data_IF_367960052716
#
_entry.id   IF_367960052716
#
_cell.length_a   1.000
_cell.length_b   1.000
_cell.length_c   1.000
_cell.angle_alpha   90.00
_cell.angle_beta   90.00
_cell.angle_gamma   90.00
#
_symmetry.space_group_name_H-M   'P 1'
#
loop_
_entity.id
_entity.type
_entity.pdbx_description
1 polymer ?
#
# COMPACT_ATOMS: atom_id res chain seq x y z
N UNK A 1 -26.52 29.34 -8.25
CA UNK A 1 -25.68 29.05 -7.23
C UNK A 1 -24.74 28.84 -7.75
N UNK A 2 -23.55 28.90 -7.16
CA UNK A 2 -22.37 28.20 -7.63
C UNK A 2 -21.96 27.34 -6.40
N UNK A 3 -21.94 25.84 -6.73
CA UNK A 3 -21.10 24.82 -5.84
C UNK A 3 -19.94 25.24 -5.90
N UNK A 4 -19.91 25.64 -4.21
CA UNK A 4 -18.47 25.68 -4.04
C UNK A 4 -17.63 23.88 -4.41
N UNK A 5 -16.33 23.95 -4.99
CA UNK A 5 -15.88 22.81 -4.68
C UNK A 5 -15.75 21.98 -3.39
N UNK A 6 -16.02 20.92 -2.54
CA UNK A 6 -15.54 20.77 -1.30
C UNK A 6 -13.81 20.29 -1.61
N UNK A 7 -12.91 20.65 -1.08
CA UNK A 7 -11.49 20.36 -0.82
C UNK A 7 -11.38 18.65 -0.52
N UNK A 8 -12.35 18.34 0.36
CA UNK A 8 -12.13 16.87 0.81
C UNK A 8 -12.53 15.83 0.40
N UNK A 9 -13.25 16.12 -0.97
CA UNK A 9 -13.49 15.33 -1.94
C UNK A 9 -12.71 15.15 -3.15
N UNK A 10 -11.06 15.57 -3.13
CA UNK A 10 -10.37 15.83 -4.36
C UNK A 10 -9.42 14.25 -3.99
N UNK A 11 -9.21 14.45 -5.41
CA UNK A 11 -8.76 12.14 -5.27
C UNK A 11 -10.15 11.26 -4.57
N UNK A 12 -11.51 11.77 -4.67
CA UNK A 12 -12.21 10.63 -4.27
C UNK A 12 -12.90 10.08 -5.29
N UNK A 13 -12.39 8.97 -5.04
CA UNK A 13 -13.24 7.51 -5.98
C UNK A 13 -14.92 7.23 -5.64
N UNK A 14 -15.82 8.33 -6.29
CA UNK A 14 -17.04 8.05 -6.13
C UNK A 14 -17.75 7.07 -6.24
N UNK A 15 -17.79 6.05 -6.21
CA UNK A 15 -17.90 4.03 -6.43
C UNK A 15 -17.47 3.35 -5.66
N UNK A 16 -17.70 1.81 -5.75
CA UNK A 16 -17.18 0.93 -4.94
C UNK A 16 -16.37 0.59 -5.56
N UNK A 17 -15.11 0.49 -5.34
CA UNK A 17 -13.82 -0.14 -6.04
C UNK A 17 -12.81 -1.32 -5.19
N UNK A 18 -12.46 -2.16 -5.51
CA UNK A 18 -11.15 -2.68 -4.72
C UNK A 18 -10.18 -2.95 -5.80
N UNK A 19 -9.18 -3.02 -4.54
CA UNK A 19 -8.04 -3.01 -5.05
C UNK A 19 -7.40 -4.64 -5.54
N UNK A 20 -7.09 -4.77 -6.84
CA UNK A 20 -6.78 -5.96 -7.49
C UNK A 20 -5.22 -5.69 -7.41
N UNK A 21 -4.49 -6.86 -7.75
CA UNK A 21 -2.92 -6.98 -8.04
C UNK A 21 -2.50 -7.31 -9.02
N UNK A 22 -1.98 -6.91 -10.60
CA UNK A 22 -2.15 -7.35 -11.51
C UNK A 22 -0.53 -7.99 -11.41
N UNK A 23 -0.78 -9.03 -12.47
CA UNK A 23 0.77 -9.98 -13.32
C UNK A 23 1.85 -9.08 -13.38
N UNK A 24 3.00 -10.09 -13.81
CA UNK A 24 4.23 -9.06 -14.05
C UNK A 24 4.28 -8.36 -15.27
N UNK A 25 3.22 -8.18 -16.40
CA UNK A 25 3.66 -7.62 -17.32
C UNK A 25 2.38 -6.87 -17.26
N UNK A 26 1.35 -6.31 -15.82
CA UNK A 26 0.32 -5.65 -15.71
C UNK A 26 -0.49 -6.15 -16.10
N UNK A 27 -1.47 -7.04 -16.75
CA UNK A 27 -2.31 -7.73 -16.58
C UNK A 27 -3.26 -8.41 -15.39
N UNK A 28 -4.53 -7.52 -15.61
CA UNK A 28 -5.39 -8.21 -13.91
C UNK A 28 -5.73 -9.39 -14.43
N UNK A 29 -5.59 -10.40 -13.36
CA UNK A 29 -6.08 -11.95 -13.57
C UNK A 29 -8.28 -12.03 -13.47
N UNK A 30 -8.42 -12.77 -14.35
CA UNK A 30 -9.75 -13.54 -14.19
C UNK A 30 -10.23 -13.62 -13.19
N UNK A 31 -9.42 -13.92 -11.76
CA UNK A 31 -9.91 -14.19 -10.62
C UNK A 31 -9.07 -13.03 -9.57
N UNK A 32 -10.18 -12.70 -8.49
CA UNK A 32 -9.20 -11.81 -7.67
C UNK A 32 -8.36 -12.22 -6.16
N UNK A 33 -8.09 -11.70 -6.03
CA UNK A 33 -7.18 -11.87 -4.93
C UNK A 33 -5.75 -12.60 -5.06
N UNK A 34 -5.31 -12.90 -6.73
CA UNK A 34 -5.10 -14.09 -7.55
C UNK A 34 -3.50 -13.91 -7.03
N UNK A 35 -2.61 -12.53 -6.36
CA UNK A 35 -1.42 -12.79 -6.22
C UNK A 35 -1.19 -12.58 -5.11
N UNK A 36 0.39 -12.89 -4.69
CA UNK A 36 0.46 -13.07 -2.94
C UNK A 36 0.78 -11.30 -2.38
N UNK A 37 0.84 -11.14 -1.47
CA UNK A 37 1.00 -9.79 -0.97
C UNK A 37 1.90 -9.88 0.20
N UNK A 38 2.64 -8.98 0.53
CA UNK A 38 3.53 -8.87 1.54
C UNK A 38 3.17 -7.23 1.88
N UNK A 39 3.20 -6.92 3.43
CA UNK A 39 2.65 -5.49 3.50
C UNK A 39 3.22 -5.57 4.65
N UNK A 40 4.45 -4.55 4.98
CA UNK A 40 5.50 -3.61 5.49
C UNK A 40 5.10 -2.53 6.34
N UNK A 41 5.13 -2.35 7.62
CA UNK A 41 4.16 -1.70 8.66
C UNK A 41 6.09 -1.32 9.36
N UNK A 42 6.13 0.37 8.56
CA UNK A 42 7.32 0.84 9.75
C UNK A 42 7.09 2.05 10.11
N UNK A 43 6.68 2.05 11.56
CA UNK A 43 7.00 2.91 12.52
C UNK A 43 8.06 3.35 12.78
N UNK A 44 8.09 5.26 12.61
CA UNK A 44 9.11 5.84 13.25
C UNK A 44 8.54 7.10 14.51
N UNK A 45 9.14 6.79 15.60
CA UNK A 45 8.99 7.45 16.97
C UNK A 45 10.03 8.88 17.36
N UNK A 46 9.29 9.49 17.90
CA UNK A 46 10.27 10.84 18.35
C UNK A 46 9.35 11.14 19.93
N UNK A 47 10.24 10.44 20.47
CA UNK A 47 10.20 10.47 22.02
C UNK A 47 11.15 11.74 22.85
N UNK A 48 11.10 12.68 21.98
CA UNK A 48 11.95 13.88 22.55
C UNK A 48 10.87 15.35 22.64
N UNK A 49 10.88 16.41 23.59
CA UNK A 49 9.87 17.10 23.49
C UNK A 49 9.96 18.23 22.65
N UNK A 50 10.93 18.24 22.02
CA UNK A 50 11.45 18.87 20.48
C UNK A 50 10.88 18.68 19.39
N UNK A 51 10.25 17.31 19.59
CA UNK A 51 9.61 16.63 18.26
C UNK A 51 10.18 16.67 16.98
N UNK A 52 9.90 17.15 16.01
CA UNK A 52 10.52 17.26 14.76
C UNK A 52 11.67 18.34 15.00
N UNK A 53 11.96 18.95 15.87
CA UNK A 53 13.43 20.08 15.81
C UNK A 53 14.24 19.22 16.64
N UNK A 54 14.05 17.68 17.40
CA UNK A 54 14.87 16.96 17.79
C UNK A 54 16.77 17.04 17.39
N UNK A 55 17.53 16.61 18.22
CA UNK A 55 19.14 16.47 17.16
C UNK A 55 18.51 15.03 16.27
N UNK A 56 19.36 15.22 15.23
CA UNK A 56 19.54 13.94 13.94
C UNK A 56 18.35 14.07 13.13
N UNK A 57 17.03 14.54 13.46
CA UNK A 57 16.52 14.28 12.58
C UNK A 57 16.35 14.55 11.48
N UNK A 58 16.53 15.59 11.39
CA UNK A 58 17.00 15.87 9.63
C UNK A 58 17.79 14.99 9.02
N UNK A 59 19.06 13.97 9.25
CA UNK A 59 19.62 13.27 8.99
C UNK A 59 18.63 12.05 8.41
N UNK A 60 18.01 11.45 9.44
CA UNK A 60 17.09 10.46 9.51
C UNK A 60 16.04 10.98 8.49
N UNK A 61 15.06 11.82 7.97
CA UNK A 61 14.10 12.71 7.43
C UNK A 61 14.90 12.27 6.14
N UNK A 62 16.34 12.56 5.47
CA UNK A 62 16.68 13.28 4.54
C UNK A 62 16.94 12.04 3.65
N UNK A 63 17.58 10.66 4.69
CA UNK A 63 17.64 9.42 4.77
C UNK A 63 16.18 8.61 4.39
N UNK A 64 15.42 8.68 4.97
CA UNK A 64 13.61 8.24 4.84
C UNK A 64 13.59 8.93 3.22
N UNK A 65 13.72 10.13 3.06
CA UNK A 65 13.34 10.39 1.64
C UNK A 65 13.88 9.76 0.28
N UNK A 66 15.13 9.67 0.59
CA UNK A 66 16.22 8.70 0.08
C UNK A 66 15.84 7.61 -0.29
N UNK A 67 15.47 6.53 0.29
CA UNK A 67 14.94 5.40 0.56
C UNK A 67 13.71 5.11 -0.22
N UNK A 68 12.76 6.18 0.16
CA UNK A 68 11.44 5.68 -1.00
C UNK A 68 11.56 6.75 -1.84
N UNK A 69 12.54 7.03 -2.46
CA UNK A 69 12.53 7.46 -3.81
C UNK A 69 13.56 6.74 -4.59
N UNK A 70 14.24 6.10 -4.09
CA UNK A 70 14.58 4.83 -4.74
C UNK A 70 14.25 3.49 -5.05
N UNK A 71 12.92 3.54 -4.15
CA UNK A 71 11.82 2.57 -4.34
C UNK A 71 10.95 2.77 -5.33
N UNK A 72 10.57 4.10 -5.31
CA UNK A 72 9.88 4.41 -6.80
C UNK A 72 10.60 4.71 -7.75
N UNK A 73 11.70 5.22 -8.29
CA UNK A 73 12.37 5.09 -8.92
C UNK A 73 12.95 3.75 -9.67
N UNK A 74 12.94 2.52 -8.43
CA UNK A 74 13.31 1.09 -9.08
C UNK A 74 11.94 0.45 -9.02
N UNK A 75 10.74 0.90 -9.26
CA UNK A 75 9.66 0.37 -9.28
C UNK A 75 9.00 0.23 -10.83
N UNK A 76 8.98 -1.16 -11.30
CA UNK A 76 8.29 -2.42 -10.50
C UNK A 76 10.03 -3.48 -10.02
N UNK A 77 11.11 -3.21 -10.37
CA UNK A 77 11.77 -4.21 -10.66
C UNK A 77 12.40 -4.92 -8.93
N UNK A 78 12.26 -3.92 -7.77
CA UNK A 78 11.88 -4.06 -6.18
C UNK A 78 11.05 -4.72 -6.16
N UNK A 79 10.01 -5.26 -6.19
CA UNK A 79 9.16 -5.23 -5.63
C UNK A 79 8.32 -4.21 -4.79
N UNK A 80 8.78 -2.96 -4.94
CA UNK A 80 7.48 -2.51 -4.44
C UNK A 80 6.39 -2.03 -5.19
N UNK A 81 4.93 -2.17 -4.60
CA UNK A 81 3.80 -1.18 -5.29
C UNK A 81 3.43 -0.27 -4.73
N UNK A 82 4.32 0.37 -3.66
CA UNK A 82 3.34 1.87 -2.85
C UNK A 82 2.70 1.62 -1.46
N UNK A 83 2.49 2.77 -0.91
CA UNK A 83 1.37 2.51 0.13
C UNK A 83 1.27 3.82 0.99
N UNK A 84 0.90 4.05 2.29
CA UNK A 84 0.26 5.13 2.51
C UNK A 84 1.07 5.66 4.36
N UNK A 85 0.97 6.06 4.58
CA UNK A 85 1.86 7.03 5.92
C UNK A 85 0.01 8.26 7.05
N UNK A 86 0.66 7.63 7.86
CA UNK A 86 -0.26 8.44 8.98
C UNK A 86 0.48 8.94 10.33
N UNK A 87 0.16 10.03 10.63
CA UNK A 87 1.03 10.48 11.33
C UNK A 87 -0.06 10.13 12.99
N UNK A 88 0.25 10.03 14.42
CA UNK A 88 -0.06 9.64 15.28
C UNK A 88 0.68 10.35 16.27
N UNK A 89 -0.06 10.63 17.62
CA UNK A 89 0.45 11.30 18.68
C UNK A 89 0.15 10.14 19.96
N UNK A 90 1.05 9.44 20.77
CA UNK A 90 0.88 8.70 21.28
C UNK A 90 0.00 9.43 22.84
N UNK A 91 -0.12 8.89 24.03
CA UNK A 91 -1.25 9.33 25.07
C UNK A 91 -0.22 10.17 25.58
N UNK A 92 1.29 10.70 25.33
CA UNK A 92 1.93 11.41 25.90
C UNK A 92 2.48 12.74 25.13
N UNK A 93 2.07 12.81 23.92
CA UNK A 93 2.06 13.87 23.18
C UNK A 93 3.00 13.38 21.88
N UNK A 94 4.18 12.12 22.26
CA UNK A 94 5.35 11.98 21.52
C UNK A 94 4.76 11.59 19.60
N UNK A 95 5.26 12.42 18.93
CA UNK A 95 5.05 12.19 17.44
C UNK A 95 5.19 10.70 16.87
N UNK A 96 4.70 9.62 16.23
CA UNK A 96 4.68 8.62 15.87
C UNK A 96 4.24 8.94 14.07
N UNK A 97 4.94 8.25 13.48
CA UNK A 97 4.43 8.19 11.81
C UNK A 97 4.58 6.71 11.66
N UNK A 98 3.35 6.37 11.11
CA UNK A 98 2.98 4.84 10.58
C UNK A 98 3.18 5.03 9.30
N UNK A 99 3.98 4.42 8.48
CA UNK A 99 3.98 4.11 6.85
C UNK A 99 3.75 2.54 6.59
N UNK A 100 2.42 2.89 5.88
CA UNK A 100 2.54 0.91 5.76
C UNK A 100 2.33 1.00 4.24
N UNK A 101 3.51 -0.25 3.89
CA UNK A 101 3.97 -0.57 2.33
C UNK A 101 3.41 -1.79 1.99
N UNK A 102 3.26 -1.72 0.79
CA UNK A 102 2.84 -3.47 0.21
C UNK A 102 3.54 -3.32 -1.34
N UNK A 103 3.85 -4.94 -0.91
CA UNK A 103 5.20 -5.56 -1.79
C UNK A 103 4.91 -7.05 -2.48
N UNK A 104 5.84 -7.34 -3.28
CA UNK A 104 5.55 -8.51 -3.83
C UNK A 104 6.01 -9.73 -2.99
N UNK A 105 6.92 -9.62 -2.12
CA UNK A 105 6.98 -11.02 -1.50
C UNK A 105 8.15 -9.82 -0.10
N UNK A 106 8.14 -11.24 0.53
CA UNK A 106 9.30 -10.63 2.07
C UNK A 106 10.52 -10.71 1.71
N UNK A 107 11.25 -11.00 0.80
CA UNK A 107 12.10 -11.51 -0.19
C UNK A 107 12.47 -10.32 -0.99
N UNK A 108 11.92 -9.57 -1.48
CA UNK A 108 11.74 -8.12 -2.09
C UNK A 108 11.77 -7.12 -1.20
N UNK A 109 11.56 -7.18 0.06
CA UNK A 109 11.47 -6.31 1.41
C UNK A 109 13.09 -6.70 1.59
N UNK A 110 13.12 -7.91 1.89
CA UNK A 110 14.88 -7.89 2.43
C UNK A 110 15.67 -7.61 1.87
N UNK A 111 15.75 -8.01 0.34
CA UNK A 111 16.70 -7.64 -0.84
C UNK A 111 16.94 -5.90 -0.95
N UNK A 112 15.60 -5.24 -0.94
CA UNK A 112 16.03 -3.78 -0.07
C UNK A 112 16.46 -3.34 1.00
N UNK A 113 16.56 -4.14 1.81
CA UNK A 113 16.67 -3.49 3.34
C UNK A 113 18.26 -3.83 3.73
N UNK A 114 18.79 -4.81 2.87
CA UNK A 114 20.53 -5.22 2.45
C UNK A 114 20.99 -4.58 1.37
N UNK A 115 20.40 -4.04 0.66
CA UNK A 115 20.73 -2.45 -0.39
C UNK A 115 21.42 -1.62 0.33
N UNK A 116 21.96 -1.06 -0.74
CA UNK A 116 23.02 0.15 -0.29
C UNK A 116 22.46 1.18 0.48
N UNK A 117 21.48 1.83 0.20
CA UNK A 117 21.02 3.18 0.52
C UNK A 117 20.57 3.14 2.17
N UNK A 118 19.32 1.41 2.16
CA UNK A 118 19.05 1.39 3.73
C UNK A 118 20.08 0.72 4.49
N UNK A 119 21.06 -0.15 4.32
CA UNK A 119 22.23 -0.04 4.95
C UNK A 119 23.15 0.82 5.26
N UNK A 120 23.32 2.01 4.64
CA UNK A 120 24.03 2.67 5.26
C UNK A 120 22.88 3.81 6.35
N UNK A 121 21.70 4.36 6.03
CA UNK A 121 21.18 4.69 7.76
C UNK A 121 21.21 3.79 8.69
N UNK A 122 21.31 2.24 8.23
CA UNK A 122 21.47 1.35 9.45
C UNK A 122 22.50 1.06 10.42
N UNK A 123 23.75 1.78 9.25
CA UNK A 123 25.19 1.45 10.05
C UNK A 123 25.04 3.02 10.92
N UNK A 124 24.80 3.94 9.87
CA UNK A 124 24.18 5.48 11.06
C UNK A 124 23.56 5.00 11.82
N UNK A 125 22.40 4.71 11.99
CA UNK A 125 21.67 4.18 13.35
C UNK A 125 22.12 3.25 14.15
N UNK A 126 23.15 2.52 14.44
CA UNK A 126 23.86 1.49 14.79
C UNK A 126 25.38 2.40 15.69
N UNK A 127 26.09 2.70 14.58
CA UNK A 127 26.90 3.84 14.99
C UNK A 127 26.50 5.00 16.35
N UNK A 128 25.73 5.38 16.10
CA UNK A 128 24.80 6.67 16.87
C UNK A 128 23.77 6.30 17.88
N UNK A 129 23.57 4.70 18.02
CA UNK A 129 22.33 4.71 18.49
C UNK A 129 22.61 5.30 20.68
N UNK A 130 23.32 5.72 21.12
CA UNK A 130 23.39 6.58 22.14
C UNK A 130 22.94 7.90 22.10
N UNK A 131 23.30 8.30 21.02
CA UNK A 131 22.53 9.68 20.94
C UNK A 131 21.21 9.69 19.98
N UNK A 132 21.05 8.70 20.00
CA UNK A 132 19.48 8.62 18.93
C UNK A 132 18.55 7.86 19.96
N UNK A 133 18.58 8.27 21.76
CA UNK A 133 18.10 7.21 22.38
C UNK A 133 16.72 7.49 22.50
N UNK A 134 16.35 8.96 22.08
CA UNK A 134 14.73 9.91 21.97
C UNK A 134 14.16 9.15 20.61
N UNK A 135 14.63 8.31 19.99
CA UNK A 135 14.43 7.60 18.64
C UNK A 135 13.36 6.62 18.93
N UNK A 136 12.40 5.94 18.28
CA UNK A 136 12.23 4.60 18.27
C UNK A 136 11.83 4.19 16.47
N UNK A 137 12.17 2.96 16.16
CA UNK A 137 11.57 2.34 15.03
C UNK A 137 10.92 0.72 15.51
N UNK A 138 10.02 0.65 14.54
CA UNK A 138 9.35 -0.21 14.65
C UNK A 138 9.14 -0.89 13.33
N UNK A 139 8.81 -2.09 13.56
CA UNK A 139 9.04 -3.20 11.69
C UNK A 139 8.25 -4.37 11.69
N UNK A 140 6.95 -4.62 11.22
CA UNK A 140 6.38 -6.10 11.08
C UNK A 140 6.04 -5.94 9.63
N UNK A 141 6.54 -6.89 9.13
CA UNK A 141 6.13 -8.03 7.97
C UNK A 141 5.26 -8.72 7.57
N UNK A 142 4.01 -8.87 7.15
CA UNK A 142 3.37 -10.03 7.00
C UNK A 142 3.14 -10.04 5.39
N UNK A 143 3.41 -11.76 5.56
CA UNK A 143 3.09 -12.43 3.94
C UNK A 143 1.70 -12.84 4.55
N UNK A 144 1.10 -12.30 2.94
CA UNK A 144 -0.65 -13.06 2.96
C UNK A 144 -0.74 -13.78 1.82
N UNK A 145 -0.89 -15.08 1.86
CA UNK A 145 -1.39 -15.84 -0.03
C UNK A 145 -2.51 -15.27 -0.39
N UNK A 146 -2.14 -15.48 -1.99
CA UNK A 146 -3.65 -15.32 -2.75
C UNK A 146 -4.44 -16.00 -1.65
N UNK A 147 -5.48 -14.81 -2.02
CA UNK A 147 -7.01 -15.41 -1.91
C UNK A 147 -7.44 -15.68 -0.71
N UNK A 148 -6.57 -14.77 0.20
CA UNK A 148 -6.24 -14.69 1.75
C UNK A 148 -6.66 -12.93 2.11
N UNK A 149 -6.01 -12.18 1.26
CA UNK A 149 -6.90 -10.93 1.55
C UNK A 149 -7.30 -10.35 0.25
N UNK A 150 -8.10 -8.91 1.00
CA UNK A 150 -8.99 -7.86 0.25
C UNK A 150 -9.36 -6.48 0.44
N UNK A 151 -9.81 -5.72 -0.20
CA UNK A 151 -10.27 -4.09 0.37
C UNK A 151 -11.30 -3.40 -0.38
N UNK A 152 -12.17 -2.57 0.02
CA UNK A 152 -13.09 -2.44 -0.51
C UNK A 152 -13.12 -0.67 -0.20
N UNK A 153 -13.46 0.34 -1.63
CA UNK A 153 -13.01 1.44 -0.59
C UNK A 153 -14.53 2.34 -1.30
N UNK A 154 -15.09 3.14 -0.75
CA UNK A 154 -16.31 3.31 -1.28
C UNK A 154 -16.78 4.89 -0.88
N UNK A 155 -16.71 5.92 -2.11
CA UNK A 155 -16.48 7.43 -1.77
C UNK A 155 -15.07 7.93 -0.89
N UNK A 156 -14.32 6.98 -1.45
CA UNK A 156 -13.11 7.42 -0.37
C UNK A 156 -11.76 7.78 -1.63
N UNK A 157 -10.61 8.27 -0.76
CA UNK A 157 -9.64 8.71 -1.32
C UNK A 157 -8.74 7.19 -1.66
N UNK A 158 -8.15 7.06 -2.58
CA UNK A 158 -6.97 5.52 -2.94
C UNK A 158 -6.08 6.19 -1.76
N UNK A 159 -6.02 4.79 -0.61
CA UNK A 159 -5.40 5.29 0.62
C UNK A 159 -5.25 3.73 0.72
N UNK A 160 -3.10 3.11 1.16
CA UNK A 160 -3.29 1.57 1.54
C UNK A 160 -2.61 0.72 -0.22
N UNK A 161 -3.39 -0.04 0.01
CA UNK A 161 -3.00 -1.25 -1.09
C UNK A 161 -4.32 -0.28 -2.21
N UNK A 162 -5.26 0.43 -2.59
CA UNK A 162 -5.30 1.35 -3.39
C UNK A 162 -4.99 2.10 -4.13
N UNK A 163 -3.88 2.84 -3.36
CA UNK A 163 -3.08 4.20 -3.76
C UNK A 163 -1.72 3.68 -3.93
N UNK A 164 -1.67 1.78 -4.66
CA UNK A 164 -0.76 1.50 -5.32
C UNK A 164 -0.83 1.32 -6.39
N UNK A 165 0.22 1.50 -7.80
CA UNK A 165 0.25 1.64 -8.78
C UNK A 165 1.23 0.43 -9.60
N UNK A 166 1.11 -0.09 -10.88
CA UNK A 166 1.54 -0.99 -11.52
C UNK A 166 2.08 -0.83 -13.04
N UNK A 167 3.71 -0.92 -12.81
CA UNK A 167 4.02 -0.38 -14.58
C UNK A 167 3.00 -1.88 -15.48
N UNK A 168 2.19 -1.38 -17.04
CA UNK A 168 1.63 -2.60 -17.47
C UNK A 168 3.20 -1.91 -18.72
N UNK A 169 3.26 -3.35 -19.54
CA UNK A 169 4.17 -3.49 -20.32
C UNK A 169 3.41 -3.18 -21.68
N UNK A 170 4.09 -2.38 -22.64
CA UNK A 170 3.51 -2.01 -23.84
C UNK A 170 3.63 -3.26 -24.68
N UNK A 171 2.87 -3.58 -25.80
CA UNK A 171 3.20 -4.29 -26.79
C UNK A 171 3.67 -3.84 -27.62
N UNK A 172 4.83 -5.41 -28.77
CA UNK A 172 5.22 -4.69 -29.86
C UNK A 172 4.22 -5.26 -30.84
N UNK A 173 3.57 -5.37 -31.50
CA UNK A 173 2.76 -5.63 -32.33
C UNK A 173 2.92 -5.23 -34.04
N UNK A 174 2.63 -5.47 -34.90
CA UNK A 174 3.06 -5.52 -36.10
C UNK A 174 2.49 -4.50 -37.01
N UNK A 175 1.89 -4.07 -36.11
CA UNK A 175 1.42 -2.52 -36.54
C UNK A 175 1.48 -0.86 -35.66
N UNK A 176 2.06 -1.10 -34.87
CA UNK A 176 2.86 0.13 -34.26
C UNK A 176 3.67 -0.30 -32.52
N UNK A 177 4.12 0.67 -31.77
CA UNK A 177 4.52 0.29 -30.91
C UNK A 177 3.42 1.04 -29.77
N UNK A 178 2.90 -0.06 -28.34
CA UNK A 178 2.08 0.55 -27.19
C UNK A 178 3.41 0.52 -26.45
N UNK A 179 3.57 2.17 -25.19
CA UNK A 179 4.42 2.38 -24.74
C UNK A 179 3.57 1.82 -23.37
N UNK A 180 4.96 1.84 -22.36
CA UNK A 180 4.36 1.54 -20.77
C UNK A 180 3.82 2.39 -20.29
N UNK A 181 2.97 1.80 -19.00
CA UNK A 181 1.85 2.62 -18.75
C UNK A 181 1.66 2.82 -17.21
N UNK A 182 1.67 3.27 -16.28
CA UNK A 182 1.25 3.34 -14.87
C UNK A 182 -0.45 2.84 -14.94
N UNK A 183 -0.97 2.24 -14.38
CA UNK A 183 -2.35 1.71 -14.22
C UNK A 183 -2.04 1.39 -12.40
N UNK A 184 -3.78 1.69 -11.76
CA UNK A 184 -3.75 2.12 -10.46
C UNK A 184 -4.35 0.08 -9.96
N UNK A 185 -4.70 0.16 -8.93
CA UNK A 185 -4.79 -0.91 -8.42
C UNK A 185 -6.56 -1.22 -8.53
N UNK A 186 -7.04 -0.33 -8.28
CA UNK A 186 -8.87 0.28 -8.17
C UNK A 186 -9.29 -0.47 -9.25
N UNK A 187 -10.00 -1.57 -9.08
CA UNK A 187 -11.21 -1.95 -9.94
C UNK A 187 -12.07 -1.80 -10.02
N UNK A 188 -13.32 -1.39 -10.50
CA UNK A 188 -14.65 -0.70 -10.19
C UNK A 188 -15.39 -2.79 -9.65
N UNK A 189 -16.05 -2.42 -8.44
CA UNK A 189 -16.62 -3.52 -7.58
C UNK A 189 -18.01 -3.18 -6.98
N UNK A 190 -18.54 -2.08 -7.80
CA UNK A 190 -20.11 -1.92 -8.04
C UNK A 190 -20.83 -3.10 -8.57
N UNK A 191 -20.59 -3.96 -9.59
CA UNK A 191 -21.02 -5.54 -10.07
C UNK A 191 -19.97 -6.63 -9.97
N UNK A 192 -20.53 -7.65 -10.52
CA UNK A 192 -19.94 -8.88 -10.63
C UNK A 192 -19.07 -9.26 -9.37
N UNK A 193 -17.95 -10.71 -9.58
CA UNK A 193 -17.38 -10.72 -8.48
C UNK A 193 -16.87 -9.87 -7.35
N UNK A 194 -16.57 -8.98 -7.55
CA UNK A 194 -15.89 -7.91 -6.65
C UNK A 194 -17.06 -7.26 -5.90
N UNK A 195 -17.64 -7.09 -5.85
CA UNK A 195 -19.37 -6.71 -5.33
C UNK A 195 -18.95 -6.98 -4.12
N UNK A 196 -18.61 -8.16 -3.81
CA UNK A 196 -18.65 -9.28 -2.58
C UNK A 196 -17.24 -9.21 -1.84
N UNK A 197 -17.46 -9.31 0.26
CA UNK A 197 -15.86 -9.85 0.37
C UNK A 197 -15.69 -11.29 -0.31
N UNK A 198 -16.05 -12.21 -0.42
CA UNK A 198 -15.82 -13.26 -0.51
C UNK A 198 -15.43 -13.55 -2.52
N UNK A 199 -16.50 -12.65 -2.90
CA UNK A 199 -15.81 -12.34 -4.42
C UNK A 199 -13.98 -11.63 -4.60
N UNK A 200 -14.21 -10.79 -3.82
CA UNK A 200 -12.81 -10.55 -4.00
C UNK A 200 -11.20 -11.10 -3.12
N UNK A 201 -12.01 -12.20 -2.27
CA UNK A 201 -11.12 -13.46 -2.26
C UNK A 201 -10.99 -14.22 -2.67
N UNK A 202 -11.63 -14.36 -4.57
CA UNK A 202 -11.59 -15.05 -5.41
C UNK A 202 -12.78 -16.13 -4.97
N UNK A 203 -13.25 -16.21 -3.98
CA UNK A 203 -14.24 -17.09 -3.20
C UNK A 203 -15.78 -17.50 -3.70
N UNK A 204 -16.68 -18.21 -4.33
CA UNK A 204 -18.07 -17.97 -4.38
C UNK A 204 -18.82 -17.44 -2.93
N UNK A 205 -19.34 -16.23 -3.38
CA UNK A 205 -20.09 -15.64 -1.93
C UNK A 205 -21.03 -16.65 -1.29
N UNK A 206 -22.02 -17.03 -2.00
CA UNK A 206 -22.84 -18.62 -1.40
C UNK A 206 -22.30 -19.26 -0.63
N UNK A 207 -20.79 -19.91 -0.49
CA UNK A 207 -20.47 -20.51 0.52
C UNK A 207 -20.04 -19.76 2.25
N UNK A 208 -19.90 -18.22 2.02
CA UNK A 208 -19.53 -17.74 3.27
C UNK A 208 -21.20 -17.93 3.44
N UNK A 209 -22.45 -17.46 2.79
CA UNK A 209 -23.58 -17.32 3.21
C UNK A 209 -23.99 -17.95 4.08
N UNK A 210 -23.51 -19.37 3.38
CA UNK A 210 -24.36 -20.82 4.38
C UNK A 210 -23.22 -21.08 5.66
N UNK A 211 -21.30 -20.84 5.64
CA UNK A 211 -21.02 -20.79 6.66
C UNK A 211 -21.40 -20.21 7.58
N UNK A 212 -22.43 -19.03 7.72
CA UNK A 212 -22.25 -18.20 8.70
C UNK A 212 -23.67 -17.79 9.02
N UNK A 213 -24.73 -18.28 8.11
CA UNK A 213 -26.47 -18.58 8.24
C UNK A 213 -26.56 -16.72 8.14
N UNK A 214 -26.07 -16.32 7.40
CA UNK A 214 -25.97 -14.89 6.50
C UNK A 214 -26.53 -14.59 5.69
N UNK A 215 -27.76 -15.35 4.79
CA UNK A 215 -28.37 -14.81 3.50
C UNK A 215 -28.34 -12.97 3.74
N UNK A 216 -28.03 -13.09 2.75
CA UNK A 216 -28.08 -10.95 2.53
C UNK A 216 -29.77 -10.82 2.14
N UNK A 217 -30.28 -10.26 3.35
CA UNK A 217 -31.84 -10.05 2.68
C UNK A 217 -31.95 -8.76 1.70
N UNK A 218 -30.79 -8.37 0.98
CA UNK A 218 -30.91 -7.78 0.01
C UNK A 218 -29.91 -7.99 -1.20
N UNK A 219 -30.41 -8.43 -2.27
CA UNK A 219 -29.31 -8.34 -3.39
C UNK A 219 -30.53 -9.16 -4.50
N UNK A 220 -31.72 -8.67 -4.65
CA UNK A 220 -32.62 -9.71 -5.75
C UNK A 220 -32.36 -8.54 -6.76
N UNK A 221 -31.67 -9.21 -8.10
CA UNK A 221 -31.69 -8.59 -9.52
C UNK A 221 -31.48 -6.87 -9.58
N UNK A 222 -30.74 -6.56 -10.10
CA UNK A 222 -30.83 -5.37 -11.04
C UNK A 222 -28.80 -5.26 -11.19
#
# INVERSE_FOLDING_TARGET
MGILRNPYLEGVTFDRTAPQIPDEDGNFHSDAGAENISVFLLGFKINHPLGILAPHIQTINDANIRMWKELEETAPESGYYGGSEWTCRDPRGAVEVLTISYWRSTEDVHRFAYGPVHRKIWDFWNSHHKELNHLGISHEIYEVPKHKWEGVYLNFQPTLLGATSYLKKGDKFIGGNVDDKWISSLLDASKGKLRTSAGRLGRDPKELYETFNDTPKVYKDE
#
